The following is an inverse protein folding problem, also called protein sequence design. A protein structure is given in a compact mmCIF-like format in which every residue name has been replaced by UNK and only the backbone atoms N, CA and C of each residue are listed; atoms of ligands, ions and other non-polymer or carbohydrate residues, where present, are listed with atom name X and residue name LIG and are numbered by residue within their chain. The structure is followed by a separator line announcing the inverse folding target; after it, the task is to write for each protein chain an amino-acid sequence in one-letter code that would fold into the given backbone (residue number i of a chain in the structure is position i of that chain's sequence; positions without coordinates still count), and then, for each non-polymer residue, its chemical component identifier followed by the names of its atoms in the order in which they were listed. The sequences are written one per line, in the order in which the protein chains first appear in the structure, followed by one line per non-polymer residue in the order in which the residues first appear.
data_IF_933427246573
#
_entry.id   IF_933427246573
#
_cell.length_a   1.000
_cell.length_b   1.000
_cell.length_c   1.000
_cell.angle_alpha   90.00
_cell.angle_beta   90.00
_cell.angle_gamma   90.00
#
_symmetry.space_group_name_H-M   'P 1'
#
loop_
_entity.id
_entity.type
_entity.pdbx_description
1 polymer ?
#
# COMPACT_ATOMS: atom_id res chain seq x y z
N UNK A 1 37.44 -27.39 57.83
CA UNK A 1 37.89 -26.94 56.26
C UNK A 1 36.80 -27.30 55.66
N UNK A 2 36.24 -26.40 54.73
CA UNK A 2 36.32 -25.25 55.12
C UNK A 2 34.85 -24.64 54.44
N UNK A 3 34.64 -23.27 54.72
CA UNK A 3 33.74 -22.74 54.90
C UNK A 3 33.59 -21.74 53.06
N UNK A 4 32.29 -21.23 52.45
CA UNK A 4 32.19 -20.11 52.35
C UNK A 4 31.35 -20.09 51.00
N UNK A 5 30.06 -19.64 51.35
CA UNK A 5 29.27 -18.40 50.59
C UNK A 5 28.58 -18.48 49.49
N UNK A 6 27.44 -17.83 49.25
CA UNK A 6 26.55 -17.28 48.21
C UNK A 6 27.38 -16.19 47.60
N UNK A 7 27.36 -16.05 46.02
CA UNK A 7 27.55 -15.06 45.22
C UNK A 7 26.08 -14.46 44.73
N UNK A 8 25.47 -13.17 45.23
CA UNK A 8 24.82 -12.52 44.75
C UNK A 8 25.23 -11.62 43.24
N UNK A 9 24.32 -12.02 42.45
CA UNK A 9 24.40 -10.99 40.99
C UNK A 9 23.71 -9.75 41.30
N UNK A 10 24.35 -8.78 41.34
CA UNK A 10 23.34 -7.49 41.68
C UNK A 10 22.55 -7.32 40.13
N UNK A 11 21.39 -5.99 39.92
CA UNK A 11 20.66 -6.33 38.65
C UNK A 11 21.55 -5.11 37.55
N UNK A 12 21.45 -5.80 36.82
CA UNK A 12 22.15 -5.11 35.25
C UNK A 12 20.75 -3.95 35.09
N UNK A 13 21.86 -2.60 35.10
CA UNK A 13 20.81 -0.64 35.45
C UNK A 13 20.79 -0.95 33.66
N UNK A 14 19.67 -0.64 33.31
CA UNK A 14 19.08 -0.55 31.78
C UNK A 14 19.70 0.95 31.36
N UNK A 15 20.37 1.35 30.79
CA UNK A 15 20.57 2.58 30.10
C UNK A 15 19.64 3.10 29.49
N UNK A 16 19.17 3.83 29.71
CA UNK A 16 17.80 4.87 29.25
C UNK A 16 18.48 5.59 28.15
N UNK A 17 18.21 5.53 27.05
CA UNK A 17 18.24 6.27 25.64
C UNK A 17 17.50 6.72 24.80
N UNK A 18 15.95 7.52 25.38
CA UNK A 18 14.93 8.05 24.47
C UNK A 18 15.54 9.89 24.71
N UNK A 19 15.92 10.06 23.63
CA UNK A 19 15.53 12.01 23.94
C UNK A 19 14.19 12.25 22.77
N UNK A 20 13.41 12.82 23.07
CA UNK A 20 11.58 13.43 22.63
C UNK A 20 12.53 14.73 21.57
N UNK A 21 12.24 14.46 21.02
CA UNK A 21 12.59 15.93 19.83
C UNK A 21 11.06 16.64 19.60
N UNK A 22 10.50 17.73 20.48
CA UNK A 22 9.50 18.25 20.55
C UNK A 22 9.41 19.14 18.82
N UNK A 23 7.90 19.67 18.89
CA UNK A 23 7.43 20.31 17.64
C UNK A 23 7.81 21.82 18.15
N UNK A 24 8.24 22.45 16.91
CA UNK A 24 8.06 24.32 17.05
C UNK A 24 7.25 24.37 16.12
N UNK A 25 6.29 25.19 16.15
CA UNK A 25 5.34 26.28 15.14
C UNK A 25 5.55 27.55 15.68
N UNK A 26 6.11 28.37 14.57
CA UNK A 26 6.07 29.77 15.09
C UNK A 26 4.85 30.72 13.87
N UNK A 27 3.91 31.18 13.84
CA UNK A 27 3.18 32.15 14.11
C UNK A 27 3.69 33.47 14.00
N UNK A 28 3.94 34.53 13.07
CA UNK A 28 3.71 35.91 13.53
C UNK A 28 3.40 36.82 12.95
N UNK A 29 2.75 37.40 12.69
CA UNK A 29 1.58 38.59 12.41
C UNK A 29 2.09 39.71 12.18
N UNK A 30 2.65 41.23 11.69
CA UNK A 30 1.74 41.77 11.94
C UNK A 30 2.28 43.12 10.65
N UNK A 31 1.63 44.13 10.69
CA UNK A 31 0.49 44.73 8.96
C UNK A 31 1.05 45.93 8.67
N UNK A 32 1.06 46.40 7.50
CA UNK A 32 0.19 47.91 7.21
C UNK A 32 0.15 48.15 5.78
N UNK A 33 -0.65 48.82 5.30
CA UNK A 33 -1.66 48.98 4.28
C UNK A 33 -1.09 50.15 3.25
N UNK A 34 -1.44 50.89 2.32
CA UNK A 34 -2.86 50.76 1.47
C UNK A 34 -2.93 50.39 0.12
N UNK A 35 -4.28 50.76 -0.45
CA UNK A 35 -4.88 50.82 -2.19
C UNK A 35 -4.49 51.73 -2.88
N UNK A 36 -4.74 50.48 -3.96
CA UNK A 36 -5.33 51.85 -5.27
C UNK A 36 -5.20 50.87 -6.43
N UNK A 37 -6.85 50.50 -7.18
CA UNK A 37 -7.45 49.80 -8.23
C UNK A 37 -7.71 50.97 -9.16
N UNK A 38 -7.64 51.02 -10.85
CA UNK A 38 -8.05 51.21 -11.52
C UNK A 38 -9.00 50.23 -12.67
N UNK A 39 -10.37 50.27 -13.13
CA UNK A 39 -11.20 49.82 -14.18
C UNK A 39 -10.27 50.45 -15.84
N UNK A 40 -10.35 50.11 -16.84
CA UNK A 40 -11.55 50.21 -18.19
C UNK A 40 -11.22 50.29 -19.44
N UNK A 41 -11.79 49.55 -20.47
CA UNK A 41 -12.10 49.75 -21.38
C UNK A 41 -10.84 49.26 -22.96
N UNK A 42 -11.46 48.62 -23.54
CA UNK A 42 -11.53 48.08 -24.78
C UNK A 42 -11.35 49.23 -26.38
N UNK A 43 -10.62 49.03 -27.11
CA UNK A 43 -11.58 49.11 -28.42
C UNK A 43 -10.71 47.77 -29.52
N UNK A 44 -11.76 47.79 -30.50
CA UNK A 44 -10.98 46.34 -31.33
C UNK A 44 -11.25 47.40 -33.00
N UNK A 45 -10.93 46.80 -33.63
CA UNK A 45 -11.22 46.89 -35.23
C UNK A 45 -10.65 45.43 -36.13
N UNK A 46 -11.59 44.51 -36.78
CA UNK A 46 -12.15 44.03 -37.83
C UNK A 46 -10.72 44.32 -39.25
N UNK A 47 -11.21 42.90 -40.11
CA UNK A 47 -11.81 42.60 -40.93
C UNK A 47 -11.07 41.62 -41.82
N UNK A 48 -11.70 40.43 -42.28
CA UNK A 48 -11.68 39.73 -43.66
C UNK A 48 -11.90 38.09 -43.63
N UNK A 49 -13.18 37.74 -43.58
CA UNK A 49 -14.13 37.58 -44.39
C UNK A 49 -13.98 36.65 -45.74
N UNK A 50 -14.56 35.37 -45.41
CA UNK A 50 -14.93 34.40 -46.45
C UNK A 50 -15.88 33.97 -46.55
N UNK A 51 -17.07 33.60 -47.22
CA UNK A 51 -18.35 32.76 -46.67
C UNK A 51 -18.45 31.91 -47.95
N UNK A 52 -18.95 30.51 -47.95
CA UNK A 52 -19.61 29.99 -48.33
C UNK A 52 -20.49 28.42 -48.17
N UNK A 53 -21.56 28.76 -48.71
CA UNK A 53 -22.81 28.26 -48.56
C UNK A 53 -23.93 26.95 -48.53
N UNK A 54 -24.62 26.87 -47.83
CA UNK A 54 -25.21 25.66 -47.55
C UNK A 54 -25.84 24.50 -48.66
N UNK A 55 -26.24 23.36 -47.94
CA UNK A 55 -27.66 22.59 -48.16
C UNK A 55 -27.52 21.69 -47.93
N UNK A 56 -28.46 21.26 -46.97
CA UNK A 56 -29.08 20.55 -46.38
C UNK A 56 -30.21 19.02 -47.58
N UNK A 57 -29.98 18.14 -47.74
CA UNK A 57 -30.96 16.96 -48.14
C UNK A 57 -31.36 15.57 -47.50
N UNK A 58 -32.49 15.47 -47.04
CA UNK A 58 -33.03 14.20 -46.43
C UNK A 58 -32.96 12.71 -47.54
N UNK A 59 -32.87 11.99 -46.87
CA UNK A 59 -33.83 10.57 -47.20
C UNK A 59 -33.21 9.14 -46.18
N UNK A 60 -33.79 8.41 -46.15
CA UNK A 60 -33.97 7.42 -45.74
C UNK A 60 -33.37 6.09 -46.08
N UNK A 61 -32.26 4.66 -45.32
CA UNK A 61 -33.02 3.71 -45.82
C UNK A 61 -32.34 2.67 -44.87
N UNK A 62 -33.31 2.33 -44.30
CA UNK A 62 -32.56 0.87 -43.70
C UNK A 62 -31.93 -0.39 -44.04
N UNK A 63 -30.92 -0.65 -43.61
CA UNK A 63 -30.01 -2.19 -43.77
C UNK A 63 -29.92 -2.60 -42.04
N UNK A 64 -31.07 -3.48 -41.85
CA UNK A 64 -30.66 -4.55 -40.43
C UNK A 64 -30.09 -5.46 -41.01
N UNK A 65 -28.29 -5.00 -40.57
CA UNK A 65 -27.62 -6.33 -40.23
C UNK A 65 -27.31 -6.76 -38.83
N UNK A 66 -28.15 -7.73 -38.53
CA UNK A 66 -28.10 -8.10 -36.90
C UNK A 66 -26.82 -8.68 -36.53
N UNK A 67 -25.52 -7.83 -35.55
CA UNK A 67 -24.42 -8.58 -35.74
C UNK A 67 -25.22 -9.17 -34.26
N UNK A 68 -25.25 -10.64 -33.84
CA UNK A 68 -25.23 -11.51 -32.58
C UNK A 68 -24.17 -10.77 -31.89
N UNK A 69 -24.96 -10.20 -30.75
CA UNK A 69 -24.20 -9.50 -29.66
C UNK A 69 -23.67 -10.87 -28.98
N UNK A 70 -23.33 -11.86 -29.47
CA UNK A 70 -22.88 -13.01 -28.38
C UNK A 70 -22.16 -12.49 -27.23
N UNK A 71 -22.68 -12.50 -25.96
CA UNK A 71 -22.39 -11.67 -24.57
C UNK A 71 -21.62 -12.59 -24.17
N UNK A 72 -20.35 -12.75 -24.44
CA UNK A 72 -19.17 -13.62 -24.50
C UNK A 72 -18.54 -12.59 -22.84
N UNK A 73 -18.90 -13.09 -21.79
CA UNK A 73 -18.02 -12.89 -20.64
C UNK A 73 -16.75 -13.31 -21.30
N UNK A 74 -15.58 -12.18 -21.49
CA UNK A 74 -14.48 -12.56 -22.00
C UNK A 74 -13.75 -13.04 -20.46
N UNK A 75 -13.17 -14.24 -20.84
CA UNK A 75 -12.54 -15.10 -19.59
C UNK A 75 -11.25 -14.17 -19.77
N UNK A 76 -11.19 -13.27 -18.83
CA UNK A 76 -10.08 -12.17 -18.90
C UNK A 76 -9.35 -13.43 -17.74
N UNK A 77 -8.09 -13.79 -18.47
CA UNK A 77 -7.08 -14.64 -17.71
C UNK A 77 -7.16 -13.87 -16.04
N UNK A 78 -7.49 -14.94 -15.32
CA UNK A 78 -7.56 -14.83 -13.76
C UNK A 78 -6.09 -14.79 -13.56
N UNK A 79 -5.40 -13.27 -12.94
CA UNK A 79 -4.02 -13.35 -12.27
C UNK A 79 -3.92 -14.25 -11.36
N UNK A 80 -3.02 -15.57 -11.35
CA UNK A 80 -2.96 -16.47 -9.94
C UNK A 80 -1.53 -15.81 -9.79
N UNK A 81 -1.49 -15.59 -8.48
CA UNK A 81 -0.26 -15.48 -8.01
C UNK A 81 1.02 -17.00 -7.50
N UNK A 82 2.00 -17.05 -7.82
CA UNK A 82 2.96 -17.65 -7.73
C UNK A 82 3.79 -17.74 -7.23
N UNK A 83 4.22 -16.14 -6.37
CA UNK A 83 5.50 -16.34 -5.23
C UNK A 83 5.04 -17.31 -3.95
N UNK A 84 5.85 -18.19 -3.70
CA UNK A 84 5.94 -19.34 -2.37
C UNK A 84 5.97 -18.46 -1.07
N UNK A 85 6.71 -17.33 -1.05
CA UNK A 85 7.00 -16.26 0.03
C UNK A 85 6.14 -15.90 0.86
N UNK A 86 6.29 -15.19 1.70
CA UNK A 86 5.53 -14.01 2.47
C UNK A 86 5.97 -12.96 1.56
N UNK A 87 7.07 -12.46 1.56
CA UNK A 87 7.27 -11.72 0.32
C UNK A 87 8.08 -11.73 -0.83
N UNK A 88 7.69 -11.31 -1.75
CA UNK A 88 8.68 -11.63 -3.12
C UNK A 88 10.08 -11.05 -3.13
N UNK A 89 10.51 -12.14 -3.08
CA UNK A 89 12.72 -11.81 -3.62
C UNK A 89 13.25 -10.94 -3.79
N UNK A 90 12.40 -10.35 -5.19
CA UNK A 90 13.12 -8.91 -5.67
C UNK A 90 12.54 -7.33 -4.60
N UNK A 91 11.27 -7.87 -3.90
CA UNK A 91 10.59 -6.91 -3.12
C UNK A 91 11.68 -7.21 -1.65
N UNK A 92 12.05 -8.09 -1.15
CA UNK A 92 13.48 -7.97 -0.41
C UNK A 92 14.62 -7.65 -0.48
N UNK A 93 15.09 -8.30 -1.48
CA UNK A 93 16.58 -7.69 -2.06
C UNK A 93 16.53 -5.90 -2.29
N UNK A 94 15.51 -5.15 -2.44
CA UNK A 94 15.14 -4.04 -2.95
C UNK A 94 15.15 -3.21 -1.46
N UNK A 95 14.24 -4.29 -0.55
CA UNK A 95 14.00 -3.21 0.90
C UNK A 95 15.71 -3.24 1.85
N UNK A 96 16.05 -4.30 1.38
CA UNK A 96 17.47 -4.76 2.01
C UNK A 96 18.31 -3.43 1.44
N UNK A 97 18.60 -3.38 0.35
CA UNK A 97 19.49 -2.14 -0.35
C UNK A 97 18.93 -0.79 -0.04
N UNK A 98 17.15 -0.37 0.10
CA UNK A 98 16.89 1.16 0.50
C UNK A 98 16.97 1.01 2.13
N UNK A 99 17.46 0.12 2.78
CA UNK A 99 16.77 -0.13 4.36
C UNK A 99 15.70 0.01 4.56
N UNK A 100 14.80 -0.40 4.16
CA UNK A 100 12.92 -0.16 4.04
C UNK A 100 12.41 -1.39 4.93
N UNK A 101 13.30 -2.19 6.13
CA UNK A 101 12.76 -3.11 6.60
C UNK A 101 12.09 -2.45 7.63
N UNK A 102 11.25 -2.92 8.23
CA UNK A 102 10.62 -2.74 9.82
C UNK A 102 10.97 -3.79 10.77
N UNK A 103 10.79 -3.28 12.05
CA UNK A 103 11.67 -3.74 12.68
C UNK A 103 11.71 -5.67 13.28
N UNK A 104 10.02 -6.02 12.78
CA UNK A 104 10.01 -7.24 13.07
C UNK A 104 10.33 -8.14 11.73
N UNK A 105 11.10 -7.34 10.26
CA UNK A 105 11.44 -8.07 9.18
C UNK A 105 13.10 -8.40 9.10
N UNK A 106 13.75 -7.95 10.32
CA UNK A 106 14.92 -7.65 10.40
C UNK A 106 15.73 -8.83 11.35
N UNK A 107 16.74 -9.36 10.19
CA UNK A 107 17.44 -10.47 11.39
C UNK A 107 18.50 -10.21 11.87
N UNK A 108 18.75 -10.36 13.38
CA UNK A 108 19.02 -9.63 13.96
C UNK A 108 19.06 -8.43 14.37
N UNK A 109 18.34 -8.05 14.05
CA UNK A 109 17.67 -6.38 14.73
C UNK A 109 18.56 -5.36 13.25
N UNK A 110 19.33 -6.17 12.26
CA UNK A 110 20.38 -5.40 11.23
C UNK A 110 18.84 -4.94 9.98
N UNK A 111 18.89 -3.49 9.77
CA UNK A 111 18.53 -2.49 8.93
C UNK A 111 18.50 -3.09 7.51
N UNK A 112 19.24 -3.85 7.24
CA UNK A 112 20.09 -3.85 6.10
C UNK A 112 19.91 -5.70 5.57
N UNK A 113 19.64 -6.33 6.40
CA UNK A 113 19.12 -8.24 6.60
C UNK A 113 17.82 -8.09 7.16
N UNK A 114 17.42 -9.28 5.85
CA UNK A 114 16.08 -9.85 6.24
C UNK A 114 16.28 -11.38 5.84
N UNK A 115 15.38 -12.23 6.55
CA UNK A 115 14.83 -13.63 5.46
C UNK A 115 13.81 -13.76 4.83
N UNK A 116 13.45 -15.10 4.21
CA UNK A 116 11.88 -15.01 3.91
C UNK A 116 10.84 -15.70 4.47
N UNK A 117 11.65 -15.76 6.26
CA UNK A 117 10.59 -16.45 7.18
C UNK A 117 10.21 -15.12 7.81
N UNK A 118 11.12 -13.95 8.12
CA UNK A 118 10.89 -12.44 8.75
C UNK A 118 10.04 -11.55 7.72
N UNK A 119 10.51 -11.37 6.28
CA UNK A 119 9.94 -10.68 5.47
C UNK A 119 8.49 -10.26 4.83
N UNK A 120 7.56 -9.42 5.50
CA UNK A 120 6.08 -9.48 4.74
C UNK A 120 5.77 -8.59 3.67
N UNK A 121 5.38 -9.25 2.24
CA UNK A 121 5.16 -7.90 1.49
C UNK A 121 4.39 -6.83 1.75
N UNK A 122 5.10 -5.74 1.57
CA UNK A 122 4.76 -4.10 1.81
C UNK A 122 3.53 -4.04 0.92
N UNK A 123 2.68 -3.04 1.42
CA UNK A 123 1.27 -2.21 0.60
C UNK A 123 2.12 -1.56 -0.13
N UNK A 124 1.50 -1.80 -1.47
CA UNK A 124 1.62 -0.73 -2.77
C UNK A 124 0.54 -0.04 -2.71
N UNK A 125 1.05 1.52 -2.74
CA UNK A 125 -0.33 2.36 -3.10
C UNK A 125 -0.78 2.32 -4.59
N UNK A 126 0.14 2.82 -5.69
CA UNK A 126 0.46 3.04 -6.92
C UNK A 126 0.60 1.38 -7.51
N UNK A 127 -0.17 0.38 -8.18
CA UNK A 127 -0.48 -0.49 -8.77
C UNK A 127 -1.02 0.02 -10.36
N UNK A 128 0.34 -0.33 -11.17
CA UNK A 128 0.38 -0.39 -12.70
C UNK A 128 -0.03 -1.80 -13.24
N UNK A 129 -1.07 -2.06 -13.20
CA UNK A 129 -1.50 -3.96 -13.74
C UNK A 129 -0.34 -4.06 -14.99
N UNK A 130 0.04 -3.70 -15.82
CA UNK A 130 0.61 -3.81 -17.20
C UNK A 130 2.44 -4.16 -16.57
N UNK A 131 2.48 -4.01 -15.42
CA UNK A 131 3.95 -4.59 -14.65
C UNK A 131 4.06 -5.58 -13.51
N UNK A 132 2.84 -5.91 -13.14
CA UNK A 132 2.92 -7.24 -12.48
C UNK A 132 2.86 -8.42 -12.40
N UNK A 133 4.09 -9.29 -12.63
CA UNK A 133 4.08 -10.54 -12.67
C UNK A 133 3.45 -11.40 -11.74
N UNK A 134 3.36 -12.42 -12.24
CA UNK A 134 2.37 -13.65 -10.89
C UNK A 134 4.05 -14.12 -10.33
N UNK A 135 4.89 -13.90 -10.08
CA UNK A 135 6.04 -14.24 -8.93
C UNK A 135 6.12 -13.02 -8.39
N UNK A 136 5.26 -11.48 -8.54
CA UNK A 136 4.91 -10.68 -7.47
C UNK A 136 4.18 -10.65 -6.70
N UNK A 137 2.61 -11.67 -7.17
CA UNK A 137 1.68 -12.00 -6.09
C UNK A 137 1.64 -13.27 -5.14
N UNK A 138 1.22 -13.43 -4.53
CA UNK A 138 0.86 -14.44 -3.22
C UNK A 138 0.02 -15.43 -3.75
N UNK A 139 -0.37 -16.55 -3.82
CA UNK A 139 -1.43 -17.51 -3.83
C UNK A 139 -1.87 -17.33 -2.55
N UNK A 140 -3.12 -18.01 -2.54
CA UNK A 140 -4.14 -17.56 -1.68
C UNK A 140 -3.61 -18.52 -0.37
N UNK A 141 -2.89 -19.63 -0.33
CA UNK A 141 -2.28 -20.21 0.69
C UNK A 141 -1.79 -19.82 1.12
N UNK A 142 -0.54 -19.08 0.83
CA UNK A 142 0.77 -17.97 1.07
C UNK A 142 0.11 -16.85 1.89
N UNK A 143 -1.24 -16.57 1.21
CA UNK A 143 -1.65 -15.15 2.11
C UNK A 143 -2.09 -15.50 3.60
N UNK A 144 -3.00 -17.07 3.25
CA UNK A 144 -3.22 -17.20 4.51
C UNK A 144 -2.49 -17.64 5.57
N UNK A 145 -1.26 -18.23 5.31
CA UNK A 145 -0.45 -18.52 6.49
C UNK A 145 0.43 -17.20 6.67
N UNK A 146 0.54 -16.51 5.38
CA UNK A 146 1.15 -15.19 5.86
C UNK A 146 0.06 -14.46 7.08
N UNK A 147 -1.11 -14.53 6.53
CA UNK A 147 -2.03 -13.52 7.62
C UNK A 147 -2.02 -14.68 9.49
N UNK A 148 -1.70 -15.91 9.21
CA UNK A 148 -1.58 -16.13 10.40
C UNK A 148 -0.37 -16.13 11.47
N UNK A 149 0.75 -15.61 10.66
CA UNK A 149 1.89 -15.18 11.11
C UNK A 149 1.50 -13.90 11.29
N UNK A 150 0.51 -12.92 11.03
CA UNK A 150 0.67 -11.73 11.55
C UNK A 150 -0.04 -11.72 12.29
N UNK A 151 -1.15 -12.59 12.83
CA UNK A 151 -1.78 -12.78 13.95
C UNK A 151 -0.72 -13.56 15.62
N UNK A 152 -0.12 -13.95 14.61
CA UNK A 152 0.86 -14.70 15.85
C UNK A 152 1.95 -13.52 16.36
N UNK A 153 2.40 -12.08 15.93
CA UNK A 153 3.02 -11.29 16.28
C UNK A 153 2.36 -10.37 17.30
N UNK A 154 0.87 -10.28 16.86
CA UNK A 154 -0.02 -9.37 17.55
C UNK A 154 0.31 -9.86 18.99
N UNK A 155 -0.34 -11.60 19.88
CA UNK A 155 -0.15 -12.21 20.11
C UNK A 155 1.26 -12.32 21.03
N UNK A 156 2.40 -11.78 20.58
CA UNK A 156 4.08 -12.55 20.90
C UNK A 156 4.58 -11.82 21.23
N UNK A 157 4.41 -10.46 20.67
CA UNK A 157 5.42 -9.05 20.41
C UNK A 157 5.32 -8.43 21.82
N UNK A 158 6.86 -7.73 22.40
CA UNK A 158 6.73 -7.00 23.40
C UNK A 158 7.22 -5.50 23.09
N UNK A 159 7.32 -5.36 21.53
CA UNK A 159 7.13 -4.05 21.19
C UNK A 159 5.89 -3.28 21.43
N UNK A 160 5.55 -2.06 21.13
CA UNK A 160 4.74 -1.10 21.37
C UNK A 160 3.56 -1.47 20.93
N UNK A 161 2.26 -1.37 21.12
CA UNK A 161 1.30 -1.55 20.20
C UNK A 161 1.28 -0.63 19.08
N UNK A 162 1.25 0.65 18.94
CA UNK A 162 1.58 1.15 17.80
C UNK A 162 2.36 0.83 16.71
N UNK A 163 3.45 -0.09 17.09
CA UNK A 163 4.61 0.02 16.37
C UNK A 163 4.31 -1.50 15.43
N UNK A 164 3.58 -2.58 16.52
CA UNK A 164 2.88 -3.38 16.25
C UNK A 164 1.87 -3.55 15.21
N UNK A 165 0.84 -2.42 15.20
CA UNK A 165 -0.37 -2.07 15.08
C UNK A 165 -0.14 -1.53 13.47
N UNK A 166 0.97 -0.72 13.54
CA UNK A 166 1.03 0.23 12.04
C UNK A 166 1.60 -1.01 10.67
N UNK A 167 2.66 -2.10 11.42
CA UNK A 167 3.07 -3.04 10.79
C UNK A 167 2.06 -3.77 10.13
N UNK A 168 1.44 -4.44 11.06
CA UNK A 168 0.13 -5.55 11.07
C UNK A 168 -0.86 -4.94 10.06
N UNK A 169 -1.31 -3.84 10.22
CA UNK A 169 -2.20 -2.44 9.70
C UNK A 169 -1.66 -2.57 7.93
N UNK A 170 -0.18 -2.49 7.61
CA UNK A 170 -0.11 -1.79 6.69
C UNK A 170 -0.15 -3.41 5.47
N UNK A 171 0.58 -4.64 6.20
CA UNK A 171 0.69 -5.90 6.01
C UNK A 171 -0.16 -6.58 5.32
N UNK A 172 -1.59 -6.49 6.12
CA UNK A 172 -2.69 -6.30 6.08
C UNK A 172 -3.59 -6.40 4.87
N UNK A 173 -3.50 -4.95 4.71
CA UNK A 173 -3.88 -4.21 3.45
C UNK A 173 -2.60 -4.61 2.41
N UNK A 174 -1.46 -5.20 2.37
CA UNK A 174 -1.36 -5.70 1.26
C UNK A 174 -1.88 -7.23 0.74
N UNK A 175 -2.04 -8.39 2.35
CA UNK A 175 -2.91 -9.55 1.75
C UNK A 175 -4.23 -9.00 0.94
N UNK A 176 -5.08 -7.69 1.33
CA UNK A 176 -6.13 -7.78 0.75
C UNK A 176 -5.98 -6.97 -0.66
N UNK A 177 -5.10 -6.38 -1.12
CA UNK A 177 -4.59 -5.61 -2.56
C UNK A 177 -4.25 -7.43 -3.64
N UNK A 178 -3.51 -8.44 -2.67
CA UNK A 178 -2.57 -9.59 -3.48
C UNK A 178 -4.40 -10.63 -3.82
N UNK A 179 -5.14 -10.59 -2.36
CA UNK A 179 -6.36 -10.90 -3.31
C UNK A 179 -7.19 -10.35 -4.41
N UNK A 180 -7.41 -9.26 -4.43
CA UNK A 180 -8.02 -8.53 -5.03
C UNK A 180 -7.60 -7.90 -6.36
N UNK A 181 -6.34 -8.48 -6.84
CA UNK A 181 -5.62 -8.34 -8.00
C UNK A 181 -5.85 -10.10 -8.27
N UNK A 182 -6.01 -11.19 -7.63
CA UNK A 182 -6.21 -12.22 -8.19
C UNK A 182 -7.70 -12.27 -8.55
N UNK A 183 -8.61 -11.83 -8.38
CA UNK A 183 -9.66 -12.21 -7.73
C UNK A 183 -10.68 -13.45 -6.94
N UNK A 184 -9.57 -12.96 -5.67
CA UNK A 184 -9.75 -14.51 -5.37
C UNK A 184 -11.54 -14.44 -4.60
N UNK A 185 -12.01 -15.49 -4.62
CA UNK A 185 -13.32 -16.54 -4.31
C UNK A 185 -13.33 -17.21 -3.16
N UNK A 186 -14.33 -17.56 -2.79
CA UNK A 186 -14.43 -18.74 -1.39
C UNK A 186 -14.40 -18.61 -0.17
N UNK A 187 -14.86 -19.27 0.73
CA UNK A 187 -14.98 -19.37 2.02
C UNK A 187 -13.77 -18.79 2.64
N UNK A 188 -12.90 -19.36 2.23
CA UNK A 188 -11.18 -19.39 3.20
C UNK A 188 -11.22 -17.76 2.86
N UNK A 189 -11.39 -17.21 1.43
CA UNK A 189 -11.23 -16.28 1.45
C UNK A 189 -11.85 -15.06 1.84
N UNK A 190 -12.94 -15.36 2.63
CA UNK A 190 -14.30 -15.13 3.03
C UNK A 190 -13.52 -14.66 4.49
N UNK A 191 -13.67 -16.40 5.21
CA UNK A 191 -12.84 -16.10 6.69
C UNK A 191 -11.62 -15.16 6.55
N UNK A 192 -10.62 -15.39 5.79
CA UNK A 192 -9.41 -14.35 5.99
C UNK A 192 -9.60 -12.69 6.07
N UNK A 193 -10.71 -12.19 5.53
CA UNK A 193 -11.50 -11.22 5.15
C UNK A 193 -11.96 -10.57 6.82
N UNK A 194 -12.84 -11.63 7.09
CA UNK A 194 -13.39 -11.40 8.88
C UNK A 194 -12.32 -11.16 9.63
N UNK A 195 -11.13 -11.96 9.60
CA UNK A 195 -9.81 -12.31 11.00
C UNK A 195 -9.56 -10.57 10.56
N UNK A 196 -9.11 -10.03 9.55
CA UNK A 196 -8.30 -8.91 8.99
C UNK A 196 -9.27 -7.34 9.65
N UNK A 197 -10.82 -7.78 9.87
CA UNK A 197 -11.45 -6.76 10.06
C UNK A 197 -11.55 -6.92 11.76
N UNK A 198 -11.39 -7.74 12.34
CA UNK A 198 -10.87 -7.78 13.73
C UNK A 198 -10.34 -7.45 14.00
N UNK A 199 -8.81 -6.96 13.40
CA UNK A 199 -7.48 -6.58 13.70
C UNK A 199 -7.61 -4.73 13.62
N UNK A 200 -8.59 -4.50 13.13
CA UNK A 200 -9.35 -3.02 12.95
C UNK A 200 -9.95 -2.33 13.83
N UNK A 201 -10.22 -3.33 15.36
CA UNK A 201 -11.17 -2.85 16.17
C UNK A 201 -10.23 -2.74 17.86
#
# INVERSE_FOLDING_TARGET
MSERDPQTRQPIKARNFYSPSSSNSAKSQNPNKPFANPKASRPNPNSSRSMFTKKATTRENADDNAIKEDGGLHEFPTLVGTCPLMCPEEEMVRREKLRDLAIFERLHGNPAKTSPNLAVKKFCRTITTRGVNASDVRPVSVLEDTLNYLLSLLNSSECPFEVIHDFIFDRTRCIRQDLSMQNAMGDQVIHMYEKMVCLLK
#
